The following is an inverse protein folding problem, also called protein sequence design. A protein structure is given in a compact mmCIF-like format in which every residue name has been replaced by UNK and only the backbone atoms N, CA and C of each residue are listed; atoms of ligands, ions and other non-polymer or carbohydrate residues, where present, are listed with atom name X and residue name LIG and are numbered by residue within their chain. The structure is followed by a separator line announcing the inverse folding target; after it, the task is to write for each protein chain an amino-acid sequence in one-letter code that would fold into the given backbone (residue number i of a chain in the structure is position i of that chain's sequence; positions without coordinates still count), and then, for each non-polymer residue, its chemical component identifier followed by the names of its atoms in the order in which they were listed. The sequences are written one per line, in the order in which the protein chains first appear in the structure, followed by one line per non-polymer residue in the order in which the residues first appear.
data_IF_323568484065
#
_entry.id   IF_323568484065
#
_cell.length_a   1.000
_cell.length_b   1.000
_cell.length_c   1.000
_cell.angle_alpha   90.00
_cell.angle_beta   90.00
_cell.angle_gamma   90.00
#
_symmetry.space_group_name_H-M   'P 1'
#
loop_
_entity.id
_entity.type
_entity.pdbx_description
1 polymer ?
#
# COMPACT_ATOMS: atom_id res chain seq x y z
N UNK A 1 6.81 -4.78 -11.09
CA UNK A 1 5.49 -3.98 -11.42
C UNK A 1 4.32 -4.36 -11.59
N UNK A 2 3.15 -4.19 -10.99
CA UNK A 2 2.13 -4.84 -10.98
C UNK A 2 1.77 -5.34 -12.43
N UNK A 3 0.83 -6.26 -12.82
CA UNK A 3 0.44 -6.51 -14.07
C UNK A 3 -1.33 -5.79 -14.02
N UNK A 4 -1.22 -4.98 -14.96
CA UNK A 4 -2.85 -4.34 -15.15
C UNK A 4 -3.27 -4.80 -15.84
N UNK A 5 -4.53 -5.79 -16.06
CA UNK A 5 -5.54 -6.31 -16.94
C UNK A 5 -6.98 -5.47 -17.37
N UNK A 6 -7.08 -4.80 -17.94
CA UNK A 6 -8.39 -4.03 -18.22
C UNK A 6 -8.93 -4.71 -18.50
N UNK A 7 -10.30 -5.20 -17.23
CA UNK A 7 -11.59 -6.32 -17.86
C UNK A 7 -12.78 -5.18 -18.82
N UNK A 8 -12.75 -4.85 -18.27
CA UNK A 8 -13.86 -3.64 -19.59
C UNK A 8 -13.70 -2.35 -18.77
N UNK A 9 -14.09 -1.09 -19.84
CA UNK A 9 -14.24 0.38 -19.28
C UNK A 9 -14.28 0.90 -17.74
N UNK A 10 -14.82 0.14 -16.90
CA UNK A 10 -15.23 0.32 -15.68
C UNK A 10 -14.42 -0.62 -14.77
N UNK A 11 -13.92 -1.87 -15.33
CA UNK A 11 -13.46 -2.94 -14.43
C UNK A 11 -12.12 -3.21 -14.52
N UNK A 12 -10.67 -3.43 -13.56
CA UNK A 12 -9.64 -3.39 -13.87
C UNK A 12 -9.29 -4.72 -13.30
N UNK A 13 -8.68 -6.03 -13.09
CA UNK A 13 -7.92 -7.27 -12.95
C UNK A 13 -6.85 -6.45 -12.19
N UNK A 14 -6.09 -6.65 -11.30
CA UNK A 14 -4.64 -6.57 -10.53
C UNK A 14 -3.92 -7.24 -10.30
N UNK A 15 -2.73 -7.66 -10.96
CA UNK A 15 -1.77 -9.14 -10.70
C UNK A 15 -0.77 -8.68 -9.74
N UNK A 16 -0.38 -9.18 -8.69
CA UNK A 16 0.65 -8.81 -7.98
C UNK A 16 1.70 -10.01 -7.52
N UNK A 17 2.66 -9.83 -7.07
CA UNK A 17 3.69 -10.63 -6.84
C UNK A 17 4.46 -10.07 -5.63
N UNK A 18 5.32 -11.38 -5.39
CA UNK A 18 6.48 -10.99 -4.17
C UNK A 18 7.13 -9.86 -4.35
N UNK A 19 7.73 -9.74 -5.87
CA UNK A 19 8.57 -8.72 -6.24
C UNK A 19 8.16 -7.19 -5.87
N UNK A 20 6.28 -7.35 -6.29
CA UNK A 20 6.17 -6.02 -6.42
C UNK A 20 6.21 -5.51 -4.48
N UNK A 21 5.31 -6.69 -3.92
CA UNK A 21 5.22 -6.19 -2.45
C UNK A 21 6.97 -5.53 -1.86
N UNK A 22 8.00 -6.15 -2.68
CA UNK A 22 9.74 -6.02 -2.34
C UNK A 22 9.52 -4.22 -3.21
N UNK A 23 9.38 -4.47 -4.10
CA UNK A 23 9.68 -3.09 -4.41
C UNK A 23 8.41 -2.18 -3.77
N UNK A 24 7.57 -1.98 -3.15
CA UNK A 24 6.93 -1.14 -2.36
C UNK A 24 7.55 -0.78 -1.08
N UNK A 25 8.26 -1.67 -0.80
CA UNK A 25 8.81 -1.57 0.79
C UNK A 25 10.17 -1.16 0.18
N UNK A 26 10.81 -0.73 -0.87
CA UNK A 26 12.02 -0.57 -1.24
C UNK A 26 11.41 1.27 -1.92
N UNK A 27 10.48 1.01 -2.13
CA UNK A 27 10.28 2.75 -2.67
C UNK A 27 9.85 3.43 -0.79
N UNK A 28 8.65 2.69 -0.15
CA UNK A 28 8.63 3.27 0.94
C UNK A 28 9.75 3.43 2.44
N UNK A 29 10.97 2.44 2.40
CA UNK A 29 12.24 2.84 2.73
C UNK A 29 13.26 4.22 2.02
N UNK A 30 13.18 4.35 0.37
CA UNK A 30 13.54 5.75 0.35
C UNK A 30 12.88 6.43 0.65
N UNK A 31 11.49 6.67 1.03
CA UNK A 31 11.27 7.97 1.38
C UNK A 31 9.75 7.89 2.35
N UNK A 32 9.93 7.19 3.85
CA UNK A 32 9.63 7.09 4.54
C UNK A 32 8.76 8.34 5.12
N UNK A 33 9.20 9.08 5.21
CA UNK A 33 8.04 10.58 5.71
C UNK A 33 6.89 11.23 4.33
N UNK A 34 7.42 10.45 3.41
CA UNK A 34 6.58 11.24 2.25
C UNK A 34 5.37 9.85 2.15
N UNK A 35 5.57 8.56 3.07
CA UNK A 35 4.88 7.38 2.78
C UNK A 35 4.89 7.04 4.34
N UNK A 36 4.48 7.47 4.84
CA UNK A 36 4.16 7.41 6.84
C UNK A 36 2.92 7.43 6.96
N UNK A 37 1.66 7.66 6.23
CA UNK A 37 0.43 7.57 6.59
C UNK A 37 0.25 6.10 5.66
N UNK A 38 0.60 5.72 4.54
CA UNK A 38 0.55 4.93 3.76
C UNK A 38 1.46 3.44 5.04
N UNK A 39 2.42 3.68 5.11
CA UNK A 39 3.01 2.28 6.16
C UNK A 39 2.46 2.17 7.53
N UNK A 40 2.28 3.16 8.35
CA UNK A 40 1.73 3.26 9.68
C UNK A 40 0.21 2.41 9.28
N UNK A 41 -0.67 2.94 8.52
CA UNK A 41 -1.74 2.30 8.06
C UNK A 41 -1.82 1.11 7.58
N UNK A 42 -0.94 0.44 7.07
CA UNK A 42 -0.65 -0.92 6.17
C UNK A 42 -0.45 -2.05 7.37
N UNK A 43 0.46 -1.47 8.61
CA UNK A 43 1.08 -2.13 9.31
C UNK A 43 0.14 -2.53 10.41
N UNK A 44 -0.79 -1.31 11.06
CA UNK A 44 -1.51 -1.22 11.89
C UNK A 44 -2.90 -2.08 11.48
N UNK A 45 -2.92 -2.06 11.00
CA UNK A 45 -4.84 -2.03 10.02
C UNK A 45 -4.62 -3.72 9.12
N UNK A 46 -3.48 -4.45 8.37
CA UNK A 46 -3.71 -5.19 7.63
C UNK A 46 -3.66 -6.65 8.86
N UNK A 47 -3.27 -6.70 9.92
CA UNK A 47 -3.89 -7.87 11.30
C UNK A 47 -4.99 -7.89 11.48
N UNK A 48 -6.27 -6.84 10.96
CA UNK A 48 -7.43 -6.92 11.41
C UNK A 48 -8.41 -7.26 10.33
N UNK A 49 -7.67 -7.68 9.26
CA UNK A 49 -8.33 -7.84 7.77
C UNK A 49 -7.29 -9.30 7.09
N UNK A 50 -7.32 -10.25 8.47
CA UNK A 50 -6.76 -11.57 8.02
C UNK A 50 -5.62 -11.41 7.01
N UNK A 51 -4.77 -9.85 7.26
CA UNK A 51 -3.57 -10.00 6.43
C UNK A 51 -3.92 -9.73 4.40
N UNK A 52 -5.05 -10.55 4.22
CA UNK A 52 -4.89 -10.65 3.30
C UNK A 52 -5.82 -9.85 2.19
N UNK A 53 -7.12 -10.00 3.05
CA UNK A 53 -8.63 -9.13 2.52
C UNK A 53 -8.41 -7.66 2.95
N UNK A 54 -7.17 -6.90 2.93
CA UNK A 54 -6.97 -5.38 3.19
C UNK A 54 -7.53 -4.60 2.03
N UNK A 55 -7.80 -3.49 2.44
CA UNK A 55 -8.13 -2.61 1.05
C UNK A 55 -7.42 -1.69 1.22
N UNK A 56 -6.78 -1.08 0.36
CA UNK A 56 -5.76 0.49 0.50
C UNK A 56 -6.57 1.79 0.18
N UNK A 57 -7.70 1.69 -0.13
CA UNK A 57 -8.23 2.65 -0.55
C UNK A 57 -9.19 2.86 0.97
N UNK A 58 -10.01 2.02 2.17
CA UNK A 58 -10.41 2.42 2.81
C UNK A 58 -9.85 3.52 3.99
N UNK A 59 -8.89 3.88 3.73
CA UNK A 59 -7.96 4.65 4.74
C UNK A 59 -7.64 5.91 4.11
N UNK A 60 -7.70 6.23 3.00
CA UNK A 60 -7.33 7.44 2.51
C UNK A 60 -5.26 7.49 1.73
N UNK A 61 -5.16 6.59 2.29
CA UNK A 61 -3.73 6.20 2.09
C UNK A 61 -3.16 5.16 1.11
N UNK A 62 -3.30 5.52 -0.19
CA UNK A 62 -3.01 4.94 -1.32
C UNK A 62 -1.98 5.39 -2.37
N UNK A 63 -1.27 6.19 -2.11
CA UNK A 63 0.11 6.51 -2.48
C UNK A 63 1.14 5.74 -3.11
N UNK A 64 1.49 4.58 -2.19
CA UNK A 64 2.11 3.28 -2.31
C UNK A 64 1.50 2.75 -3.21
N UNK A 65 0.57 2.62 -3.00
CA UNK A 65 -0.32 1.17 -3.86
C UNK A 65 -0.61 2.19 -5.67
N UNK A 66 -0.97 3.30 -5.84
CA UNK A 66 -0.68 4.16 -6.78
C UNK A 66 0.65 3.95 -7.66
N UNK A 67 1.65 4.12 -7.10
CA UNK A 67 2.29 4.08 -7.31
C UNK A 67 3.03 2.64 -7.84
N UNK A 68 3.04 1.88 -7.62
CA UNK A 68 3.10 0.94 -7.88
C UNK A 68 2.50 0.41 -8.97
N UNK A 69 0.85 0.87 -8.96
CA UNK A 69 0.29 0.78 -10.31
C UNK A 69 0.56 1.63 -11.61
N UNK A 70 1.38 2.56 -11.30
CA UNK A 70 1.54 3.51 -12.36
C UNK A 70 0.58 4.26 -12.78
N UNK A 71 -0.74 3.95 -12.29
CA UNK A 71 -1.77 4.45 -12.55
C UNK A 71 -3.25 4.88 -11.67
N UNK A 72 -3.87 6.12 -11.39
CA UNK A 72 -4.99 5.84 -10.28
C UNK A 72 -6.28 5.16 -10.56
N UNK A 73 -6.03 3.83 -9.76
CA UNK A 73 -7.59 2.69 -10.15
C UNK A 73 -8.77 3.60 -9.68
N UNK A 74 -8.59 4.72 -9.13
CA UNK A 74 -10.26 5.21 -8.84
C UNK A 74 -10.70 6.23 -9.99
N UNK A 75 -10.07 5.60 -11.34
CA UNK A 75 -10.49 6.03 -12.46
C UNK A 75 -11.35 4.82 -13.24
N UNK A 76 -11.38 3.84 -12.82
CA UNK A 76 -12.12 2.89 -12.78
C UNK A 76 -13.10 2.58 -11.69
N UNK A 77 -14.42 2.33 -11.65
CA UNK A 77 -15.48 2.00 -10.83
C UNK A 77 -15.26 1.04 -10.05
N UNK A 78 -14.25 -0.46 -10.55
CA UNK A 78 -14.32 -1.96 -9.81
C UNK A 78 -12.90 -2.41 -9.92
N UNK A 79 -12.45 -2.64 -9.22
CA UNK A 79 -10.93 -3.86 -9.32
C UNK A 79 -10.89 -4.61 -8.55
N UNK A 80 -10.22 -5.91 -9.13
CA UNK A 80 -9.81 -6.50 -8.03
C UNK A 80 -8.61 -6.91 -8.00
N UNK A 81 -7.65 -7.45 -6.77
CA UNK A 81 -6.49 -7.40 -6.34
C UNK A 81 -6.16 -9.29 -6.64
N UNK A 82 -5.38 -9.88 -6.92
CA UNK A 82 -4.97 -11.13 -7.29
C UNK A 82 -3.83 -11.67 -6.73
N UNK A 83 -3.45 -11.43 -6.16
CA UNK A 83 -2.25 -11.54 -5.07
C UNK A 83 -1.68 -13.33 -4.23
N UNK A 84 -0.57 -13.59 -4.48
CA UNK A 84 -0.41 -14.67 -3.71
C UNK A 84 -0.30 -14.17 -2.07
N UNK A 85 -0.62 -15.11 -0.68
CA UNK A 85 0.06 -14.86 0.80
C UNK A 85 1.30 -14.34 0.82
N UNK A 86 2.18 -14.66 0.09
CA UNK A 86 4.04 -14.38 0.16
C UNK A 86 3.82 -12.96 -0.05
N UNK A 87 2.52 -12.37 -1.02
CA UNK A 87 2.72 -10.62 -0.92
C UNK A 87 2.43 -10.01 -0.22
N UNK A 88 1.50 -10.45 0.73
CA UNK A 88 0.98 -9.53 1.68
C UNK A 88 1.90 -10.01 2.89
N UNK A 89 2.46 -10.74 3.43
CA UNK A 89 3.06 -10.81 4.47
C UNK A 89 4.69 -10.33 4.23
N UNK A 90 5.18 -10.30 2.97
CA UNK A 90 6.59 -9.36 2.88
C UNK A 90 6.07 -8.13 2.69
N UNK A 91 4.81 -7.64 2.03
CA UNK A 91 4.83 -5.87 2.68
C UNK A 91 4.35 -6.14 4.44
N UNK A 92 3.67 -6.61 4.37
CA UNK A 92 3.26 -6.13 6.32
C UNK A 92 4.74 -6.77 6.90
N UNK A 93 5.45 -7.44 6.47
CA UNK A 93 7.12 -7.36 7.28
C UNK A 93 7.53 -6.16 7.40
N UNK A 94 8.06 -6.01 5.78
CA UNK A 94 8.57 -4.65 5.34
C UNK A 94 8.30 -3.49 5.97
N UNK A 95 6.79 -3.39 5.91
CA UNK A 95 6.21 -1.99 6.52
C UNK A 95 6.58 -1.60 8.32
N UNK A 96 6.50 -2.76 8.66
CA UNK A 96 7.00 -3.19 10.39
C UNK A 96 8.31 -2.87 10.33
N UNK A 97 8.94 -2.95 9.59
CA UNK A 97 10.53 -2.22 9.59
C UNK A 97 10.92 -1.25 9.59
N UNK A 98 9.73 -0.21 8.79
CA UNK A 98 10.03 1.26 8.66
C UNK A 98 8.89 2.05 9.50
N UNK A 99 7.93 0.80 10.90
CA UNK A 99 6.88 1.94 10.85
C UNK A 99 6.84 2.87 12.35
N UNK A 100 8.16 2.03 13.25
CA UNK A 100 8.46 3.19 14.23
C UNK A 100 9.01 4.71 13.50
N UNK A 101 9.91 4.97 12.58
CA UNK A 101 10.27 6.01 12.16
C UNK A 101 9.24 6.57 11.34
N UNK A 102 8.35 6.28 10.73
CA UNK A 102 7.01 6.48 9.71
C UNK A 102 5.84 7.19 10.98
N UNK A 103 5.41 6.91 11.98
CA UNK A 103 4.89 7.07 12.90
C UNK A 103 5.66 8.42 13.85
N UNK A 104 6.53 8.36 13.74
CA UNK A 104 7.50 9.75 14.31
C UNK A 104 7.21 10.67 13.63
N UNK A 105 7.16 10.81 12.40
CA UNK A 105 6.72 11.39 10.84
C UNK A 105 5.61 11.77 10.90
N UNK A 106 4.72 11.10 11.57
CA UNK A 106 3.30 11.44 11.57
C UNK A 106 2.78 12.26 12.57
N UNK A 107 3.35 11.96 13.92
CA UNK A 107 3.10 12.77 14.71
C UNK A 107 3.91 14.03 15.23
N UNK A 108 5.41 14.50 14.72
CA UNK A 108 5.79 15.16 13.96
C UNK A 108 5.03 16.81 13.18
N UNK A 109 4.60 16.23 12.08
CA UNK A 109 3.20 16.77 11.35
C UNK A 109 1.90 16.88 11.78
N UNK A 110 1.49 16.16 13.04
CA UNK A 110 0.77 16.30 13.49
C UNK A 110 0.63 17.34 15.03
N UNK A 111 1.83 17.89 15.46
CA UNK A 111 2.52 18.46 16.06
C UNK A 111 3.03 19.69 15.57
N UNK A 112 3.37 20.24 14.56
CA UNK A 112 3.59 21.23 13.39
C UNK A 112 2.41 22.06 13.27
N UNK A 113 1.45 21.76 13.32
CA UNK A 113 -0.08 21.93 12.81
C UNK A 113 -0.77 22.78 13.56
N UNK A 114 0.01 23.15 14.65
CA UNK A 114 -0.78 23.93 16.07
C UNK A 114 -0.19 24.98 16.58
#
# INVERSE_FOLDING_TARGET
MADINVVNESTIKITVGLEDAKAMVQEAAQDVSGYAKDIVTIYEKMPFFDYTDFCFYAYDSAKLFEWMLGTNPRQYHSFSLDAPDSFFYALYGGMGALYETAKASVDEKAASNI
#
